data_IF_735768199699
#
_entry.id   IF_735768199699
#
_cell.length_a   1.000
_cell.length_b   1.000
_cell.length_c   1.000
_cell.angle_alpha   90.00
_cell.angle_beta   90.00
_cell.angle_gamma   90.00
#
_symmetry.space_group_name_H-M   'P 1'
#
loop_
_entity.id
_entity.type
_entity.pdbx_description
1 polymer ?
#
# COMPACT_ATOMS: atom_id res chain seq x y z
N UNK A 1 24.44 14.94 19.21
CA UNK A 1 24.80 14.70 17.78
C UNK A 1 23.55 14.98 17.12
N UNK A 2 23.46 15.83 16.07
CA UNK A 2 22.18 15.87 15.47
C UNK A 2 22.26 14.80 14.01
N UNK A 3 22.26 13.51 14.01
CA UNK A 3 22.28 12.79 12.57
C UNK A 3 21.28 13.31 11.81
N UNK A 4 21.92 14.07 10.83
CA UNK A 4 20.72 14.75 9.21
C UNK A 4 20.71 13.61 8.40
N UNK A 5 19.32 13.28 8.86
CA UNK A 5 18.41 12.16 7.88
C UNK A 5 18.98 13.36 6.49
N UNK A 6 18.77 12.84 5.56
CA UNK A 6 19.53 13.19 4.23
C UNK A 6 18.06 14.09 3.54
N UNK A 7 17.73 15.34 3.96
CA UNK A 7 16.12 15.80 3.33
C UNK A 7 15.73 15.12 2.59
N UNK A 8 14.39 14.50 3.00
CA UNK A 8 13.72 13.48 2.15
C UNK A 8 13.15 14.31 1.12
N UNK A 9 13.07 13.50 0.03
CA UNK A 9 12.32 14.30 -1.13
C UNK A 9 10.80 14.87 -0.57
N UNK A 10 11.03 16.19 -0.64
CA UNK A 10 9.53 16.63 -0.21
C UNK A 10 8.44 16.10 -0.48
N UNK A 11 8.24 15.06 0.39
CA UNK A 11 6.27 14.44 0.18
C UNK A 11 6.01 15.72 0.93
N UNK A 12 5.60 17.05 0.27
CA UNK A 12 4.72 18.05 0.50
C UNK A 12 3.53 17.65 1.14
N UNK A 13 3.73 17.26 2.24
CA UNK A 13 2.68 17.62 3.65
C UNK A 13 1.93 19.03 3.64
N UNK A 14 1.13 19.18 2.56
CA UNK A 14 0.50 21.08 2.58
C UNK A 14 0.56 21.15 4.07
N UNK A 15 -0.50 19.96 5.12
CA UNK A 15 -0.77 20.33 6.59
C UNK A 15 0.53 20.49 7.19
N UNK A 16 0.17 21.94 8.00
CA UNK A 16 1.13 22.09 9.35
C UNK A 16 1.30 20.67 10.31
N UNK A 17 2.53 20.81 10.55
CA UNK A 17 3.02 19.29 11.94
C UNK A 17 3.04 20.53 13.24
N UNK A 18 2.09 20.01 14.43
CA UNK A 18 2.39 20.80 15.58
C UNK A 18 3.24 19.85 16.76
N UNK A 19 3.79 20.51 17.22
CA UNK A 19 4.61 19.35 18.31
C UNK A 19 4.46 19.97 19.83
N UNK A 20 3.66 21.03 20.05
CA UNK A 20 3.15 21.59 21.50
C UNK A 20 2.27 20.72 22.48
N UNK A 21 3.01 20.36 23.22
CA UNK A 21 2.42 19.56 24.03
C UNK A 21 3.04 18.27 24.88
N UNK A 22 2.62 17.25 25.70
CA UNK A 22 2.94 16.09 25.82
C UNK A 22 2.87 14.64 24.73
N UNK A 23 3.58 14.22 23.78
CA UNK A 23 3.15 13.37 22.97
C UNK A 23 3.49 12.00 23.22
N UNK A 24 2.89 10.92 22.95
CA UNK A 24 2.94 9.87 23.28
C UNK A 24 3.87 8.90 22.68
N UNK A 25 5.25 8.22 23.25
CA UNK A 25 6.18 7.74 22.53
C UNK A 25 5.45 6.96 21.05
N UNK A 26 6.25 6.67 20.11
CA UNK A 26 6.19 5.75 18.56
C UNK A 26 5.77 4.29 19.03
N UNK A 27 6.44 4.05 19.99
CA UNK A 27 5.80 2.52 20.27
C UNK A 27 4.04 2.45 20.68
N UNK A 28 3.66 3.57 21.39
CA UNK A 28 2.08 3.32 22.46
C UNK A 28 1.70 3.41 20.97
N UNK A 29 1.87 4.55 19.87
CA UNK A 29 0.95 4.56 19.03
C UNK A 29 0.98 3.40 17.78
N UNK A 30 2.18 3.03 18.01
CA UNK A 30 2.30 1.06 16.84
C UNK A 30 1.43 0.38 17.72
N UNK A 31 1.59 0.25 19.08
CA UNK A 31 0.84 -0.62 19.88
C UNK A 31 -0.59 0.05 19.58
N UNK A 32 -1.19 0.77 19.88
CA UNK A 32 -2.82 1.31 19.91
C UNK A 32 -3.04 0.67 18.80
N UNK A 33 -2.26 0.73 17.65
CA UNK A 33 -2.67 0.95 16.06
C UNK A 33 -3.04 -0.89 15.50
N UNK A 34 -1.51 -1.56 16.14
CA UNK A 34 -1.96 -3.14 16.41
C UNK A 34 -3.47 -3.07 16.62
N UNK A 35 -2.95 -2.96 18.02
CA UNK A 35 -4.64 -3.40 18.84
C UNK A 35 -6.07 -2.96 18.10
N UNK A 36 -6.34 -2.04 17.71
CA UNK A 36 -7.16 -1.30 16.86
C UNK A 36 -7.24 -2.09 15.62
N UNK A 37 -6.28 -2.58 14.70
CA UNK A 37 -6.57 -3.19 13.11
C UNK A 37 -7.15 -4.69 14.19
N UNK A 38 -7.00 -5.28 15.59
CA UNK A 38 -7.43 -6.77 15.30
C UNK A 38 -6.21 -7.78 16.45
N UNK A 39 -5.07 -6.52 16.57
CA UNK A 39 -4.18 -7.53 17.44
C UNK A 39 -3.11 -8.54 16.65
N UNK A 40 -1.47 -8.91 17.06
CA UNK A 40 -0.92 -9.54 16.46
C UNK A 40 -1.06 -11.15 16.22
N UNK A 41 -1.86 -11.80 17.07
CA UNK A 41 -2.47 -12.73 16.99
C UNK A 41 -3.34 -13.32 15.93
N UNK A 42 -4.26 -12.45 15.55
CA UNK A 42 -5.18 -12.33 14.43
C UNK A 42 -3.99 -12.00 12.86
N UNK A 43 -3.16 -12.03 12.93
CA UNK A 43 -2.36 -11.76 11.70
C UNK A 43 -2.16 -13.12 11.42
N UNK A 44 -1.45 -14.05 11.81
CA UNK A 44 -1.18 -15.14 12.10
C UNK A 44 -2.18 -16.02 11.28
N UNK A 45 -3.04 -15.93 11.64
CA UNK A 45 -4.45 -17.31 11.18
C UNK A 45 -4.35 -17.14 9.68
N UNK A 46 -4.18 -15.93 8.87
CA UNK A 46 -4.02 -16.05 7.53
C UNK A 46 -2.63 -16.09 6.69
N UNK A 47 -2.80 -17.03 5.67
CA UNK A 47 -2.03 -17.33 4.91
C UNK A 47 -1.56 -17.01 3.25
N UNK A 48 -3.21 -16.74 2.96
CA UNK A 48 -3.83 -16.64 1.73
C UNK A 48 -5.01 -15.41 1.83
N UNK A 49 -4.98 -14.28 0.97
CA UNK A 49 -5.93 -13.38 0.89
C UNK A 49 -6.82 -12.83 -0.59
N UNK A 50 -7.72 -13.09 -0.93
CA UNK A 50 -8.31 -12.13 -2.56
C UNK A 50 -8.90 -11.19 -1.96
N UNK A 51 -8.43 -10.29 -2.44
CA UNK A 51 -9.87 -8.97 -2.59
C UNK A 51 -10.24 -8.43 -3.81
N UNK A 52 -11.37 -8.17 -4.20
CA UNK A 52 -11.99 -7.75 -5.61
C UNK A 52 -12.72 -6.31 -5.25
N UNK A 53 -12.84 -5.43 -6.10
CA UNK A 53 -13.71 -4.34 -6.12
C UNK A 53 -13.95 -3.65 -7.40
N UNK A 54 -13.99 -2.38 -7.05
CA UNK A 54 -13.65 -0.97 -8.28
C UNK A 54 -13.16 -0.17 -8.04
N UNK A 55 -11.96 0.11 -9.06
CA UNK A 55 -11.31 1.39 -9.56
C UNK A 55 -12.14 2.06 -10.03
N UNK A 56 -11.56 3.97 -9.39
CA UNK A 56 -12.01 5.21 -10.24
C UNK A 56 -10.75 5.96 -10.68
N UNK A 57 -10.18 5.99 -11.67
CA UNK A 57 -9.06 7.00 -11.87
C UNK A 57 -9.60 8.08 -13.15
N UNK A 58 -8.84 9.33 -12.04
CA UNK A 58 -9.36 10.72 -12.04
C UNK A 58 -9.43 10.50 -13.95
N UNK A 59 -10.36 11.37 -15.28
CA UNK A 59 -9.77 11.53 -16.30
C UNK A 59 -9.58 10.46 -17.17
N UNK A 60 -9.67 9.19 -16.25
CA UNK A 60 -9.50 7.76 -17.04
C UNK A 60 -10.71 6.48 -16.77
N UNK A 61 -11.62 7.17 -16.68
CA UNK A 61 -12.94 6.92 -15.79
C UNK A 61 -13.24 5.34 -14.70
N UNK A 62 -13.74 4.29 -14.62
CA UNK A 62 -14.13 2.91 -14.31
C UNK A 62 -13.65 2.28 -14.44
N UNK A 63 -13.27 1.07 -13.61
CA UNK A 63 -13.21 -0.02 -13.61
C UNK A 63 -13.19 -1.22 -12.92
N UNK A 64 -12.28 -2.41 -12.59
CA UNK A 64 -12.19 -3.23 -11.59
C UNK A 64 -10.70 -3.93 -11.29
N UNK A 65 -10.66 -4.11 -10.15
CA UNK A 65 -9.87 -4.74 -9.83
C UNK A 65 -9.34 -6.33 -8.48
N UNK A 66 -8.52 -6.78 -8.93
CA UNK A 66 -8.70 -7.53 -8.26
C UNK A 66 -7.34 -8.27 -7.92
N UNK A 67 -7.06 -8.14 -5.94
CA UNK A 67 -5.58 -8.47 -5.57
C UNK A 67 -5.57 -10.22 -4.89
N UNK A 68 -4.66 -10.92 -5.11
CA UNK A 68 -4.32 -11.90 -4.37
C UNK A 68 -3.19 -11.92 -3.71
N UNK A 69 -3.17 -12.21 -2.35
CA UNK A 69 -1.90 -12.30 -1.48
C UNK A 69 -1.61 -13.29 -1.18
N UNK A 70 -0.19 -13.81 -0.79
CA UNK A 70 0.32 -15.21 -0.22
C UNK A 70 1.34 -14.58 1.15
N UNK A 71 1.16 -15.13 1.99
CA UNK A 71 2.77 -14.89 3.01
C UNK A 71 3.17 -16.15 2.52
N UNK A 72 5.01 -15.82 2.87
CA UNK A 72 5.09 -15.00 3.73
C UNK A 72 5.23 -13.19 2.37
N UNK A 73 5.52 -13.65 1.27
CA UNK A 73 5.80 -12.63 0.46
C UNK A 73 5.10 -12.37 -0.90
N UNK A 74 4.04 -12.91 -0.94
CA UNK A 74 3.70 -12.91 -2.58
C UNK A 74 2.45 -11.80 -2.95
N UNK A 75 2.22 -11.48 -3.62
CA UNK A 75 1.23 -10.50 -3.98
C UNK A 75 0.78 -10.42 -5.58
N UNK A 76 0.13 -10.41 -6.43
CA UNK A 76 -0.44 -9.46 -7.74
C UNK A 76 -1.70 -8.99 -7.82
N UNK A 77 -1.81 -7.76 -7.82
CA UNK A 77 -3.00 -7.16 -8.55
C UNK A 77 -3.11 -6.56 -10.12
N UNK A 78 -3.92 -7.10 -10.21
CA UNK A 78 -5.00 -6.96 -11.36
C UNK A 78 -5.74 -5.78 -11.50
N UNK A 79 -5.78 -4.76 -12.56
CA UNK A 79 -6.39 -3.93 -12.97
C UNK A 79 -6.77 -3.73 -14.15
N UNK A 80 -8.42 -3.54 -13.93
CA UNK A 80 -9.04 -3.62 -15.81
C UNK A 80 -9.71 -2.15 -16.03
N UNK A 81 -9.30 -1.64 -16.77
CA UNK A 81 -9.81 -0.62 -17.59
C UNK A 81 -10.44 -0.50 -18.61
N UNK A 82 -11.31 -0.23 -18.72
CA UNK A 82 -11.38 0.24 -20.83
C UNK A 82 -11.04 0.62 -21.67
N UNK A 83 -10.00 2.04 -21.13
CA UNK A 83 -9.07 2.83 -21.98
C UNK A 83 -8.03 2.07 -21.93
N UNK A 84 -7.20 1.62 -20.72
CA UNK A 84 -6.25 0.59 -20.57
C UNK A 84 -6.45 -0.13 -20.92
N UNK A 85 -6.90 -1.01 -21.07
CA UNK A 85 -6.91 -2.54 -20.74
C UNK A 85 -6.62 -3.07 -19.37
N UNK A 86 -5.81 -4.63 -19.45
CA UNK A 86 -5.39 -5.25 -18.34
C UNK A 86 -4.07 -4.79 -17.92
N UNK A 87 -4.13 -4.22 -16.34
CA UNK A 87 -2.70 -3.89 -15.99
C UNK A 87 -2.08 -4.91 -15.07
N UNK A 88 -1.55 -5.29 -14.69
CA UNK A 88 -1.07 -5.80 -13.61
C UNK A 88 0.22 -6.11 -12.97
N UNK A 89 0.68 -6.16 -11.91
CA UNK A 89 1.99 -6.05 -11.17
C UNK A 89 1.82 -7.52 -9.93
N UNK A 90 3.02 -7.55 -9.80
CA UNK A 90 3.05 -8.69 -8.90
C UNK A 90 4.03 -8.56 -8.62
N UNK A 91 4.38 -9.25 -7.06
CA UNK A 91 5.67 -9.93 -6.46
C UNK A 91 5.44 -11.20 -5.83
N UNK A 92 6.76 -12.39 -6.30
CA UNK A 92 6.17 -13.50 -6.07
C UNK A 92 7.34 -14.28 -5.39
N UNK A 93 7.66 -13.22 -4.42
CA UNK A 93 8.44 -13.82 -3.20
C UNK A 93 9.98 -13.57 -3.74
N UNK A 94 10.64 -13.31 -5.01
CA UNK A 94 11.84 -13.27 -5.46
C UNK A 94 11.65 -11.77 -6.31
N UNK A 95 11.27 -12.55 -7.44
CA UNK A 95 11.11 -10.91 -8.26
C UNK A 95 9.79 -10.11 -8.63
N UNK A 96 9.89 -8.95 -8.80
CA UNK A 96 8.79 -7.60 -8.88
C UNK A 96 8.71 -7.84 -10.45
N UNK A 97 7.29 -7.42 -10.96
CA UNK A 97 7.37 -7.36 -12.21
C UNK A 97 6.16 -6.70 -12.41
N UNK A 98 5.58 -6.11 -13.73
CA UNK A 98 4.70 -5.12 -13.85
C UNK A 98 4.07 -5.70 -15.59
N UNK A 99 2.75 -5.40 -16.41
CA UNK A 99 2.72 -5.77 -17.29
C UNK A 99 1.54 -4.61 -17.70
N UNK A 100 1.50 -4.05 -19.11
CA UNK A 100 0.54 -3.50 -19.55
C UNK A 100 0.76 -3.49 -20.72
N UNK A 101 -0.78 -3.39 -21.28
CA UNK A 101 -0.66 -3.06 -23.17
C UNK A 101 0.64 -2.20 -23.74
N UNK A 102 1.00 -1.16 -22.65
CA UNK A 102 1.93 -0.37 -23.50
C UNK A 102 2.98 -0.56 -23.61
N UNK A 103 3.37 -0.76 -22.16
CA UNK A 103 4.94 -1.48 -21.89
C UNK A 103 5.52 -2.79 -21.94
N UNK A 104 4.59 -3.90 -22.27
CA UNK A 104 4.05 -5.64 -22.05
C UNK A 104 5.07 -5.67 -20.24
N UNK A 105 5.33 -7.20 -20.82
CA UNK A 105 5.82 -7.58 -19.49
C UNK A 105 6.96 -6.56 -18.93
N UNK A 106 7.51 -6.39 -17.76
CA UNK A 106 9.34 -5.83 -17.33
C UNK A 106 9.47 -6.41 -16.13
N UNK A 107 10.08 -6.26 -15.70
CA UNK A 107 10.49 -6.49 -14.50
C UNK A 107 10.72 -5.05 -13.65
N UNK A 108 9.84 -5.10 -12.55
CA UNK A 108 9.47 -3.94 -11.32
C UNK A 108 11.55 -3.87 -10.89
N UNK A 109 11.81 -2.48 -10.53
CA UNK A 109 13.09 -2.17 -10.30
C UNK A 109 13.09 -1.03 -9.13
N UNK A 110 14.33 -1.04 -8.29
CA UNK A 110 14.61 0.31 -7.70
C UNK A 110 13.55 0.61 -6.74
N UNK A 111 13.20 1.72 -6.33
CA UNK A 111 12.10 2.24 -5.72
C UNK A 111 10.89 1.46 -5.97
N UNK A 112 10.13 1.14 -7.62
CA UNK A 112 8.85 0.43 -8.03
C UNK A 112 9.13 -0.97 -6.64
N UNK A 113 10.30 -1.78 -7.08
CA UNK A 113 10.39 -3.21 -6.32
C UNK A 113 10.26 -3.03 -4.93
N UNK A 114 10.74 -1.77 -4.69
CA UNK A 114 10.64 -1.64 -2.84
C UNK A 114 9.46 -1.44 -2.43
N UNK A 115 8.46 -0.90 -3.20
CA UNK A 115 7.19 -0.68 -2.67
C UNK A 115 6.33 -1.67 -3.14
N UNK A 116 6.49 -2.93 -4.49
CA UNK A 116 5.98 -3.86 -3.98
C UNK A 116 6.63 -5.19 -3.48
N UNK A 117 7.36 -5.05 -2.98
CA UNK A 117 8.10 -6.25 -1.27
C UNK A 117 7.72 -5.47 -0.61
N UNK A 118 7.14 -4.16 0.04
CA UNK A 118 6.37 -4.14 0.93
C UNK A 118 4.99 -4.17 0.72
N UNK A 119 4.30 -4.15 -0.21
CA UNK A 119 2.84 -4.42 -0.31
C UNK A 119 2.79 -6.08 -0.17
N UNK A 120 3.62 -6.49 -0.51
CA UNK A 120 3.72 -8.08 -0.65
C UNK A 120 3.78 -8.55 0.97
N UNK A 121 4.55 -7.81 1.70
CA UNK A 121 4.29 -8.27 3.06
C UNK A 121 2.87 -8.35 3.95
N UNK A 122 2.72 -9.88 3.48
CA UNK A 122 0.98 -9.94 3.69
C UNK A 122 0.68 -9.94 5.03
N UNK A 123 1.39 -9.59 5.93
CA UNK A 123 0.92 -9.06 7.31
C UNK A 123 1.66 -7.34 7.66
N UNK A 124 1.85 -6.53 6.77
CA UNK A 124 2.61 -5.27 7.15
C UNK A 124 1.69 -4.49 8.01
N UNK A 125 0.38 -4.76 7.62
CA UNK A 125 -0.80 -4.13 9.18
C UNK A 125 -0.37 -4.21 10.55
N UNK A 126 0.08 -5.21 10.16
CA UNK A 126 0.50 -5.93 12.01
C UNK A 126 2.11 -5.75 12.08
N UNK A 127 3.02 -5.64 11.19
CA UNK A 127 4.54 -5.54 11.15
C UNK A 127 4.75 -4.35 11.02
N UNK A 128 4.48 -3.30 10.94
CA UNK A 128 4.98 -1.80 11.07
C UNK A 128 6.47 -1.77 11.31
N UNK A 129 6.84 -2.00 12.65
CA UNK A 129 8.44 -1.89 13.00
C UNK A 129 9.20 -2.52 12.42
N UNK A 130 8.50 -3.78 11.37
CA UNK A 130 9.63 -4.68 10.57
C UNK A 130 9.96 -4.18 9.39
N UNK A 131 8.77 -3.26 8.88
CA UNK A 131 8.89 -2.40 7.73
C UNK A 131 9.83 -1.54 7.82
N UNK A 132 9.43 -1.05 9.34
CA UNK A 132 9.83 0.70 9.19
C UNK A 132 11.14 0.22 10.67
N UNK A 133 12.30 -0.18 10.55
CA UNK A 133 13.15 -0.14 11.30
C UNK A 133 13.83 1.39 11.86
N UNK A 134 13.30 2.55 11.16
CA UNK A 134 13.30 3.71 11.55
C UNK A 134 12.07 4.51 11.86
N UNK A 135 11.49 5.32 13.16
CA UNK A 135 10.00 5.65 13.36
C UNK A 135 10.30 7.10 14.66
N UNK A 136 9.91 7.68 14.03
CA UNK A 136 10.19 9.41 14.59
C UNK A 136 8.79 9.81 14.56
N UNK A 137 7.86 10.38 15.56
CA UNK A 137 6.87 10.94 16.28
C UNK A 137 7.47 12.47 15.70
N UNK A 138 6.42 13.36 14.64
CA UNK A 138 7.10 14.36 14.22
C UNK A 138 5.90 15.63 15.33
N UNK A 139 4.55 15.33 15.78
CA UNK A 139 3.80 16.15 16.19
C UNK A 139 2.76 15.35 15.74
N UNK A 140 1.29 16.27 15.93
CA UNK A 140 -0.10 16.46 15.84
C UNK A 140 -0.21 17.34 14.43
N UNK A 141 -0.92 16.67 13.06
CA UNK A 141 -1.77 17.34 12.19
C UNK A 141 -3.08 17.23 12.13
N UNK A 142 -3.74 17.95 11.14
CA UNK A 142 -4.88 18.36 11.15
C UNK A 142 -5.23 17.83 9.52
N UNK A 143 -6.00 16.92 9.45
CA UNK A 143 -6.22 16.32 7.88
C UNK A 143 -7.85 16.23 7.75
N UNK A 144 -8.44 17.56 7.21
CA UNK A 144 -9.63 17.93 6.66
C UNK A 144 -9.94 18.38 8.73
N UNK A 145 -11.01 17.93 9.43
CA UNK A 145 -11.83 18.31 10.62
C UNK A 145 -10.87 16.90 11.81
N UNK A 146 -10.23 15.93 11.03
CA UNK A 146 -9.46 14.75 11.85
C UNK A 146 -8.86 15.32 12.36
N UNK A 147 -7.72 14.86 13.57
CA UNK A 147 -6.83 15.09 14.08
C UNK A 147 -5.84 13.88 14.07
N UNK A 148 -4.48 13.76 13.74
CA UNK A 148 -3.80 12.51 13.58
C UNK A 148 -2.34 12.99 14.58
N UNK A 149 -1.72 12.12 14.80
CA UNK A 149 0.08 11.30 15.33
C UNK A 149 0.74 11.45 13.80
N UNK A 150 1.67 12.04 13.77
CA UNK A 150 2.56 11.88 12.04
C UNK A 150 3.75 11.64 12.66
N UNK A 151 4.08 10.36 12.03
CA UNK A 151 5.16 9.58 12.28
C UNK A 151 6.01 9.79 10.64
N UNK A 152 7.11 10.28 11.07
CA UNK A 152 8.04 10.01 9.69
C UNK A 152 8.79 8.62 9.88
N UNK A 153 8.14 7.49 9.03
CA UNK A 153 8.63 5.68 8.72
C UNK A 153 9.54 5.81 7.64
N UNK A 154 10.88 5.58 8.46
CA UNK A 154 12.14 4.82 6.95
C UNK A 154 11.87 3.66 6.94
N UNK A 155 11.75 3.16 5.87
CA UNK A 155 11.47 1.62 5.35
C UNK A 155 13.28 1.04 5.25
N UNK A 156 13.14 -0.20 5.27
CA UNK A 156 14.85 -0.83 5.02
C UNK A 156 15.55 -0.77 3.74
N UNK A 157 14.19 -0.47 2.85
CA UNK A 157 14.82 0.20 1.33
C UNK A 157 13.74 1.18 0.75
N UNK A 158 14.37 2.28 0.04
CA UNK A 158 13.40 3.08 -0.47
C UNK A 158 13.02 4.80 0.26
N UNK A 159 12.81 5.67 -0.24
CA UNK A 159 12.32 6.85 0.38
C UNK A 159 11.46 6.75 2.05
N UNK A 160 11.91 8.00 2.55
CA UNK A 160 10.97 8.17 4.19
C UNK A 160 9.61 8.25 3.50
N UNK A 161 8.68 7.50 4.61
CA UNK A 161 7.24 7.99 4.30
C UNK A 161 6.40 8.66 5.54
N UNK A 162 5.42 9.73 5.26
CA UNK A 162 4.71 9.73 6.70
C UNK A 162 3.45 9.03 7.09
N UNK A 163 3.13 8.54 8.03
CA UNK A 163 1.97 7.86 8.29
C UNK A 163 1.29 8.55 9.54
N UNK A 164 0.14 8.49 9.47
CA UNK A 164 -0.65 9.74 10.09
C UNK A 164 -1.92 8.67 11.00
N UNK A 165 -1.42 8.48 12.17
CA UNK A 165 -2.42 7.69 13.20
C UNK A 165 -3.50 8.15 13.72
N UNK A 166 -4.59 8.49 13.38
CA UNK A 166 -5.64 8.62 13.93
C UNK A 166 -5.76 8.78 15.29
N UNK A 167 -6.24 10.00 16.00
CA UNK A 167 -6.55 10.34 17.33
C UNK A 167 -7.22 9.49 17.79
N UNK A 168 -8.57 9.50 17.22
CA UNK A 168 -9.95 9.22 17.62
C UNK A 168 -9.89 7.56 17.78
N UNK A 169 -9.28 6.85 17.07
CA UNK A 169 -9.47 5.27 17.05
C UNK A 169 -8.21 4.82 16.33
N UNK A 170 -7.13 5.17 16.46
CA UNK A 170 -5.86 4.47 16.32
C UNK A 170 -5.36 4.23 15.19
N UNK A 171 -6.40 4.11 13.87
CA UNK A 171 -6.19 3.63 12.77
C UNK A 171 -5.00 4.26 11.80
N UNK A 172 -4.51 4.06 10.57
CA UNK A 172 -3.87 5.10 9.93
C UNK A 172 -4.82 5.75 8.97
N UNK A 173 -4.78 6.98 9.17
CA UNK A 173 -5.53 7.28 7.84
C UNK A 173 -5.39 7.82 7.13
N UNK A 174 -3.80 7.87 6.59
CA UNK A 174 -3.49 8.64 5.57
C UNK A 174 -1.71 8.26 5.75
N UNK A 175 -1.66 8.14 4.27
CA UNK A 175 0.19 8.14 4.23
C UNK A 175 0.71 8.77 3.30
N UNK A 176 1.52 9.56 3.06
CA UNK A 176 2.74 9.73 2.34
C UNK A 176 4.10 9.62 1.87
N UNK A 177 3.76 9.49 0.85
CA UNK A 177 5.10 8.30 0.60
C UNK A 177 5.18 8.73 -1.05
N UNK A 178 6.62 8.27 -1.64
CA UNK A 178 6.31 8.82 -3.33
C UNK A 178 6.40 7.21 -3.73
N UNK A 179 5.30 7.12 -4.54
CA UNK A 179 4.85 5.80 -5.49
C UNK A 179 4.70 6.24 -6.98
N UNK A 180 4.74 4.82 -7.91
CA UNK A 180 4.67 4.99 -9.64
C UNK A 180 3.30 5.16 -9.50
N UNK A 181 2.84 5.92 -10.47
CA UNK A 181 2.21 5.78 -10.84
C UNK A 181 1.85 5.81 -12.81
N UNK A 182 1.56 4.66 -13.62
CA UNK A 182 1.29 4.91 -15.21
C UNK A 182 3.08 5.17 -15.39
N UNK A 183 3.83 4.73 -14.64
CA UNK A 183 4.93 4.77 -14.68
C UNK A 183 6.26 6.41 -14.19
N UNK A 184 5.28 7.27 -13.84
CA UNK A 184 5.81 8.34 -13.22
C UNK A 184 5.66 8.39 -11.28
N UNK A 185 6.84 8.45 -11.11
CA UNK A 185 7.36 8.30 -9.59
C UNK A 185 7.36 10.07 -9.14
N UNK A 186 6.30 10.13 -8.35
CA UNK A 186 5.99 11.34 -7.40
C UNK A 186 5.64 11.05 -6.32
N UNK A 187 4.91 12.35 -5.59
CA UNK A 187 5.08 12.05 -4.16
C UNK A 187 3.07 11.68 -4.29
N UNK A 188 2.78 11.12 -3.47
CA UNK A 188 1.36 10.55 -2.97
C UNK A 188 0.46 10.56 -1.65
N UNK A 189 -0.40 10.90 -1.80
CA UNK A 189 -1.55 10.81 -0.41
C UNK A 189 -2.34 9.77 -0.82
N UNK A 190 -1.95 8.85 0.35
CA UNK A 190 -2.63 7.52 0.32
C UNK A 190 -3.61 7.61 1.57
N UNK A 191 -4.81 7.73 1.39
CA UNK A 191 -6.26 7.86 1.74
C UNK A 191 -6.64 6.50 2.30
N UNK A 192 -6.55 6.08 3.29
CA UNK A 192 -7.08 4.93 4.08
C UNK A 192 -8.12 4.73 4.58
N UNK A 193 -9.56 4.66 4.12
CA UNK A 193 -10.89 4.97 4.99
C UNK A 193 -12.12 3.56 4.62
N UNK A 194 -13.04 3.75 5.27
CA UNK A 194 -13.97 2.48 5.64
C UNK A 194 -13.48 1.70 5.75
N UNK A 195 -13.16 1.44 6.77
CA UNK A 195 -12.59 0.15 7.99
C UNK A 195 -13.42 -0.33 8.32
N UNK A 196 -13.75 -1.87 7.78
CA UNK A 196 -14.56 -2.58 8.13
C UNK A 196 -13.63 -3.94 8.70
N UNK A 197 -14.51 -4.73 10.04
CA UNK A 197 -13.94 -5.69 10.23
C UNK A 197 -14.14 -7.16 9.46
N UNK A 198 -12.88 -7.69 9.30
CA UNK A 198 -13.37 -8.89 8.38
C UNK A 198 -12.33 -9.99 8.85
N UNK A 199 -12.95 -10.87 9.53
CA UNK A 199 -12.42 -12.53 10.15
C UNK A 199 -11.59 -12.07 11.70
N UNK A 200 -11.75 -10.96 12.40
CA UNK A 200 -11.61 -10.02 13.29
C UNK A 200 -10.45 -9.39 13.40
N UNK A 201 -9.92 -8.97 11.70
CA UNK A 201 -8.96 -8.11 11.35
C UNK A 201 -9.90 -6.48 10.43
N UNK A 202 -9.14 -5.72 11.60
CA UNK A 202 -9.61 -4.20 10.64
C UNK A 202 -8.99 -4.04 9.16
N UNK A 203 -9.59 -4.05 8.34
CA UNK A 203 -9.26 -3.72 7.15
C UNK A 203 -9.82 -2.22 6.23
N UNK A 204 -8.92 -1.23 5.77
CA UNK A 204 -9.72 -0.58 5.07
C UNK A 204 -10.58 -0.49 3.50
N UNK A 205 -11.80 -0.35 3.53
CA UNK A 205 -12.77 -0.78 2.02
C UNK A 205 -12.79 0.00 1.35
N UNK A 206 -11.75 1.43 1.45
CA UNK A 206 -11.44 2.84 0.45
C UNK A 206 -10.33 2.61 0.84
N UNK A 207 -9.34 2.71 -0.56
CA UNK A 207 -7.91 3.55 -0.68
C UNK A 207 -8.43 4.62 -1.76
N UNK A 208 -7.92 5.57 -1.29
CA UNK A 208 -7.64 6.93 -2.11
C UNK A 208 -5.84 6.98 -2.40
N UNK A 209 -5.58 6.98 -3.47
CA UNK A 209 -4.21 7.54 -3.99
C UNK A 209 -4.15 8.65 -4.72
N UNK A 210 -3.98 9.73 -4.27
CA UNK A 210 -4.11 11.36 -4.65
C UNK A 210 -2.54 11.41 -5.56
N UNK A 211 -2.41 11.99 -6.34
CA UNK A 211 -1.04 12.37 -7.25
C UNK A 211 -1.25 13.46 -7.88
N UNK A 212 -0.15 14.60 -8.15
CA UNK A 212 -0.53 15.71 -8.63
C UNK A 212 -1.10 15.57 -10.08
N UNK A 213 -2.51 15.89 -10.13
CA UNK A 213 -3.23 15.98 -11.51
C UNK A 213 -3.79 14.33 -11.87
N UNK A 214 -3.71 13.43 -11.00
CA UNK A 214 -3.89 11.99 -10.65
C UNK A 214 -4.79 11.67 -9.55
N UNK A 215 -6.07 10.84 -9.79
CA UNK A 215 -6.59 10.30 -8.69
C UNK A 215 -6.82 8.95 -8.94
N UNK A 216 -7.00 7.93 -7.37
CA UNK A 216 -6.85 6.48 -8.19
C UNK A 216 -7.73 6.08 -7.01
N UNK A 217 -9.06 5.66 -6.91
CA UNK A 217 -10.26 5.67 -5.86
C UNK A 217 -10.52 3.78 -5.56
N UNK A 218 -9.46 3.21 -5.11
CA UNK A 218 -9.72 1.66 -4.78
C UNK A 218 -11.39 1.27 -3.96
N UNK A 219 -12.35 1.07 -4.19
CA UNK A 219 -13.33 0.43 -3.32
C UNK A 219 -13.58 -1.04 -3.04
N UNK A 220 -13.50 -2.00 -2.40
CA UNK A 220 -13.52 -3.04 -2.03
C UNK A 220 -14.88 -3.20 -1.82
N UNK A 221 -14.98 -4.58 -2.77
CA UNK A 221 -16.43 -5.29 -2.53
C UNK A 221 -16.40 -6.88 -1.63
N UNK A 222 -14.97 -7.03 -1.74
CA UNK A 222 -15.40 -8.67 -0.91
C UNK A 222 -13.50 -8.59 -0.66
N UNK A 223 -13.52 -9.38 0.53
CA UNK A 223 -12.30 -9.95 0.98
C UNK A 223 -12.57 -11.08 1.67
N UNK A 224 -11.71 -12.15 1.27
CA UNK A 224 -11.67 -13.76 1.84
C UNK A 224 -10.33 -13.56 2.23
N UNK A 225 -9.90 -14.29 3.38
CA UNK A 225 -9.17 -15.09 3.97
C UNK A 225 -8.74 -16.44 3.72
N UNK A 226 -7.89 -17.13 3.75
CA UNK A 226 -7.74 -18.72 3.37
C UNK A 226 -8.03 -19.31 2.20
N UNK A 227 -8.42 -18.41 1.07
CA UNK A 227 -8.59 -19.05 -0.38
C UNK A 227 -7.55 -19.56 -0.79
N UNK A 228 -8.11 -20.48 -1.31
CA UNK A 228 -7.03 -21.65 -2.27
C UNK A 228 -6.67 -21.51 -3.53
N UNK A 229 -4.89 -20.60 -3.67
CA UNK A 229 -4.08 -20.03 -4.42
C UNK A 229 -3.18 -20.70 -4.74
N UNK A 230 -2.32 -21.16 -6.28
CA UNK A 230 -1.71 -21.53 -6.87
C UNK A 230 -0.39 -20.57 -7.04
N UNK A 231 0.29 -21.21 -6.40
CA UNK A 231 1.71 -19.80 -6.99
C UNK A 231 1.62 -19.42 -7.77
N UNK A 232 1.44 -20.12 -9.06
CA UNK A 232 1.63 -19.94 -10.17
C UNK A 232 0.75 -18.63 -10.61
N UNK A 233 0.35 -18.06 -10.20
CA UNK A 233 -0.69 -17.03 -10.16
C UNK A 233 0.22 -15.53 -9.51
N UNK A 234 1.41 -15.38 -9.27
CA UNK A 234 1.94 -14.83 -8.51
C UNK A 234 2.82 -14.75 -9.94
N UNK A 235 3.26 -15.62 -10.22
CA UNK A 235 4.57 -15.80 -11.42
C UNK A 235 4.68 -14.53 -12.37
N UNK A 236 5.86 -13.81 -13.01
CA UNK A 236 6.12 -13.22 -14.29
C UNK A 236 4.74 -13.98 -14.96
N UNK A 237 4.16 -13.09 -15.97
CA UNK A 237 3.32 -13.67 -17.38
C UNK A 237 4.73 -14.20 -17.94
N UNK A 238 4.60 -15.38 -18.78
CA UNK A 238 5.45 -16.18 -19.36
C UNK A 238 4.64 -15.78 -20.61
N UNK A 239 5.03 -14.76 -21.89
CA UNK A 239 4.35 -14.78 -23.20
C UNK A 239 4.17 -16.09 -23.78
N UNK A 240 3.83 -17.18 -24.12
CA UNK A 240 3.70 -17.78 -25.02
C UNK A 240 3.39 -17.30 -25.84
N UNK A 241 4.61 -17.07 -27.24
CA UNK A 241 4.46 -16.53 -28.59
C UNK A 241 3.11 -18.04 -28.79
N UNK A 242 2.12 -17.59 -29.49
CA UNK A 242 0.94 -18.84 -30.10
C UNK A 242 2.00 -18.53 -31.14
N UNK A 243 2.70 -18.99 -31.86
CA UNK A 243 2.78 -20.10 -32.84
C UNK A 243 1.47 -20.05 -33.80
N UNK A 244 1.32 -18.67 -34.51
CA UNK A 244 0.36 -19.17 -35.60
C UNK A 244 1.18 -19.85 -36.63
N UNK A 245 0.91 -21.35 -36.52
CA UNK A 245 0.82 -22.13 -37.63
C UNK A 245 -0.08 -21.97 -38.66
N UNK A 246 -0.04 -20.87 -39.38
CA UNK A 246 -0.57 -21.12 -40.69
C UNK A 246 -0.43 -22.37 -40.93
N UNK A 247 -1.39 -23.37 -41.81
CA UNK A 247 -1.84 -24.08 -42.74
C UNK A 247 -2.72 -23.05 -44.12
#
# INVERSE_FOLDING_TARGET
>A
SRTTWARVPEVATREKIESTGPLPSVDQLIERYVDAVGGQDAAGKFTTRSAKGKVSVSTMGRGSFATYAKAPNKVVTTIELPELGVIKQGFNGAVGWSQSARTGVRPAVGAELAALKRDADFHSLLRLKANYPQLRLLGVSKIGFREAFVVEAKPRGGEAERLYFSKENGLIMRWDAVRAAMGVRTAAEIYLDDWKDVDGIKMPFTITQSFPGLSLVFTFDEVKHNVEVSDAVFNRPTTKLRAVTRR
#
